data_IF_242950898687
#
_entry.id   IF_242950898687
#
_cell.length_a   1.000
_cell.length_b   1.000
_cell.length_c   1.000
_cell.angle_alpha   90.00
_cell.angle_beta   90.00
_cell.angle_gamma   90.00
#
_symmetry.space_group_name_H-M   'P 1'
#
loop_
_entity.id
_entity.type
_entity.pdbx_description
1 polymer ?
#
# COMPACT_ATOMS: atom_id res chain seq x y z
N UNK A 1 4.45 25.98 -39.44
CA UNK A 1 3.41 26.98 -38.46
C UNK A 1 3.47 25.52 -37.68
N UNK A 2 4.42 24.42 -36.80
CA UNK A 2 3.56 23.94 -36.34
C UNK A 2 5.03 23.72 -34.52
N UNK A 3 4.59 24.69 -33.70
CA UNK A 3 5.21 24.23 -32.49
C UNK A 3 5.09 22.71 -31.88
N UNK A 4 5.65 21.76 -31.81
CA UNK A 4 5.46 20.61 -31.20
C UNK A 4 6.23 21.20 -29.78
N UNK A 5 4.86 21.09 -29.03
CA UNK A 5 5.05 21.58 -27.52
C UNK A 5 5.64 20.20 -27.07
N UNK A 6 7.06 19.52 -26.24
CA UNK A 6 7.07 19.04 -25.35
C UNK A 6 6.87 19.25 -24.16
N UNK A 7 5.71 18.62 -23.98
CA UNK A 7 5.35 18.77 -22.33
C UNK A 7 6.45 18.48 -21.80
N UNK A 8 6.91 19.34 -20.57
CA UNK A 8 7.96 18.85 -19.89
C UNK A 8 7.50 18.26 -18.46
N UNK A 9 8.02 16.52 -18.89
CA UNK A 9 7.12 15.55 -17.55
C UNK A 9 8.10 16.64 -15.90
N UNK A 10 6.24 16.66 -15.26
CA UNK A 10 6.22 17.08 -14.42
C UNK A 10 7.57 16.89 -13.03
N UNK A 11 8.11 17.75 -12.33
CA UNK A 11 9.27 16.57 -11.46
C UNK A 11 9.14 16.13 -10.70
N UNK A 12 9.56 14.69 -10.73
CA UNK A 12 8.93 13.33 -10.04
C UNK A 12 9.52 14.09 -8.72
N UNK A 13 8.58 13.79 -7.21
CA UNK A 13 8.03 13.41 -6.15
C UNK A 13 8.90 12.79 -5.64
N UNK A 14 9.52 13.65 -4.51
CA UNK A 14 10.76 12.70 -3.88
C UNK A 14 10.21 11.65 -3.07
N UNK A 15 10.13 10.88 -2.73
CA UNK A 15 10.04 9.44 -1.79
C UNK A 15 10.51 9.02 -1.18
N UNK A 16 10.53 8.91 0.24
CA UNK A 16 11.62 7.95 1.44
C UNK A 16 11.02 6.89 1.19
N UNK A 17 11.76 5.57 1.28
CA UNK A 17 11.27 4.17 1.31
C UNK A 17 12.35 3.74 2.52
N UNK A 18 11.27 3.27 3.49
CA UNK A 18 12.01 2.65 5.11
C UNK A 18 11.83 1.44 5.15
N UNK A 19 12.62 0.69 5.84
CA UNK A 19 12.71 -1.35 5.88
C UNK A 19 12.59 -1.15 7.44
N UNK A 20 11.75 -1.61 7.68
CA UNK A 20 11.81 -1.96 9.42
C UNK A 20 12.11 -3.51 9.49
N UNK A 21 12.34 -4.52 8.84
CA UNK A 21 12.73 -5.63 9.14
C UNK A 21 14.54 -5.50 8.68
N UNK A 22 15.11 -6.19 9.49
CA UNK A 22 16.83 -6.42 9.39
C UNK A 22 16.70 -6.91 8.07
N UNK A 23 16.07 -7.51 7.39
CA UNK A 23 16.61 -7.92 5.84
C UNK A 23 16.25 -6.63 4.94
N UNK A 24 17.46 -6.69 3.96
CA UNK A 24 16.93 -5.42 2.65
C UNK A 24 16.08 -6.08 1.94
N UNK A 25 14.85 -5.03 1.87
CA UNK A 25 14.24 -5.01 1.11
C UNK A 25 14.97 -4.96 -0.35
N UNK A 26 14.35 -5.84 -0.90
CA UNK A 26 15.32 -5.58 -3.08
C UNK A 26 14.55 -4.37 -3.14
N UNK A 27 15.70 -4.13 -4.21
CA UNK A 27 15.29 -2.64 -5.12
C UNK A 27 14.00 -2.77 -5.99
N UNK A 28 14.03 -4.05 -6.13
CA UNK A 28 12.70 -4.04 -6.90
C UNK A 28 11.43 -3.61 -6.40
N UNK A 29 11.07 -3.94 -4.87
CA UNK A 29 10.02 -3.23 -3.79
C UNK A 29 10.21 -2.06 -4.02
N UNK A 30 11.25 -1.76 -3.84
CA UNK A 30 11.55 -0.28 -3.58
C UNK A 30 10.84 0.76 -4.43
N UNK A 31 11.61 -0.14 -5.56
CA UNK A 31 11.24 1.35 -7.18
C UNK A 31 9.35 0.76 -7.06
N UNK A 32 8.96 -0.30 -6.71
CA UNK A 32 7.71 -0.46 -7.01
C UNK A 32 6.54 0.77 -6.74
N UNK A 33 7.51 0.74 -5.06
CA UNK A 33 6.26 1.58 -4.11
C UNK A 33 6.59 2.87 -4.16
N UNK A 34 8.11 3.44 -4.46
CA UNK A 34 8.44 4.76 -4.85
C UNK A 34 7.27 4.67 -6.57
N UNK A 35 7.43 4.05 -7.45
CA UNK A 35 6.85 4.17 -8.81
C UNK A 35 4.88 5.01 -8.44
N UNK A 36 4.47 3.86 -7.23
CA UNK A 36 2.84 4.09 -7.19
C UNK A 36 2.93 5.31 -6.60
N UNK A 37 3.48 5.60 -5.57
CA UNK A 37 3.68 7.12 -4.90
C UNK A 37 4.02 8.34 -6.20
N UNK A 38 4.78 8.24 -7.16
CA UNK A 38 4.71 8.89 -7.64
C UNK A 38 3.10 9.23 -8.70
N UNK A 39 3.13 7.75 -8.93
CA UNK A 39 2.22 7.90 -10.26
C UNK A 39 0.84 8.34 -10.01
N UNK A 40 0.52 7.86 -8.95
CA UNK A 40 -1.16 8.57 -8.47
C UNK A 40 -0.76 9.85 -7.79
N UNK A 41 -1.37 10.87 -8.62
CA UNK A 41 -1.58 12.19 -8.24
C UNK A 41 -2.45 12.30 -6.34
N UNK A 42 -1.96 13.17 -6.19
CA UNK A 42 -2.62 12.63 -4.33
C UNK A 42 -2.45 11.27 -3.36
N UNK A 43 -1.98 10.86 -3.79
CA UNK A 43 -1.53 9.58 -3.27
C UNK A 43 -0.17 9.65 -2.36
N UNK A 44 0.13 9.88 -0.94
CA UNK A 44 0.70 9.81 -0.19
C UNK A 44 1.50 9.41 0.72
N UNK A 45 1.53 7.80 1.06
CA UNK A 45 1.76 6.91 1.53
C UNK A 45 1.25 5.52 0.76
N UNK A 46 2.34 4.60 0.88
CA UNK A 46 1.88 3.14 0.57
C UNK A 46 2.95 2.38 1.62
N UNK A 47 1.66 1.44 2.49
CA UNK A 47 2.55 0.74 3.41
C UNK A 47 2.25 -0.82 3.27
N UNK A 48 3.46 -1.78 3.98
CA UNK A 48 2.75 -3.22 3.65
C UNK A 48 3.52 -3.53 5.24
N UNK A 49 2.22 -3.88 5.63
CA UNK A 49 2.59 -4.94 6.97
C UNK A 49 1.82 -5.99 7.11
N UNK A 50 2.60 -6.96 7.90
CA UNK A 50 2.19 -8.00 8.27
C UNK A 50 0.31 -7.78 8.72
N UNK A 51 -0.57 -8.64 9.08
CA UNK A 51 -2.00 -8.23 9.05
C UNK A 51 -2.46 -7.85 10.46
N UNK A 52 -1.30 -8.56 11.79
CA UNK A 52 -1.33 -7.60 12.98
C UNK A 52 -0.41 -6.51 12.86
N UNK A 53 -0.31 -5.93 11.66
CA UNK A 53 0.19 -4.15 11.85
C UNK A 53 1.23 -4.49 12.09
N UNK A 54 2.43 -5.41 12.27
CA UNK A 54 3.91 -5.31 12.34
C UNK A 54 4.40 -4.37 10.71
N UNK A 55 5.02 -3.51 10.79
CA UNK A 55 5.79 -2.59 9.53
C UNK A 55 6.29 -3.72 9.19
N UNK A 56 6.68 -3.77 7.69
CA UNK A 56 7.45 -4.17 6.74
C UNK A 56 8.46 -3.27 5.88
N UNK A 57 7.40 -2.54 5.16
CA UNK A 57 7.75 -1.90 4.43
C UNK A 57 7.03 -0.39 4.04
N UNK A 58 7.23 0.92 3.87
CA UNK A 58 6.86 2.17 3.56
C UNK A 58 7.36 2.68 2.97
N UNK A 59 6.65 3.22 2.03
CA UNK A 59 7.09 4.33 0.93
C UNK A 59 6.41 5.23 1.27
N UNK A 60 6.81 7.05 1.57
CA UNK A 60 5.88 8.27 2.07
C UNK A 60 6.83 9.18 0.75
N UNK A 61 6.17 10.32 0.42
CA UNK A 61 6.20 10.93 -0.32
C UNK A 61 6.73 12.04 0.85
N UNK A 62 7.98 13.06 0.10
CA UNK A 62 8.37 14.08 0.69
C UNK A 62 7.71 15.47 1.68
N UNK A 63 6.46 15.54 0.85
CA UNK A 63 5.52 16.72 1.39
C UNK A 63 4.18 15.75 1.88
N UNK A 64 4.33 14.44 2.22
CA UNK A 64 3.06 14.32 2.94
C UNK A 64 2.72 14.62 3.80
N UNK A 65 1.42 14.90 4.29
CA UNK A 65 1.41 15.66 6.06
C UNK A 65 1.78 14.69 6.76
N UNK A 66 2.10 14.95 7.96
CA UNK A 66 2.58 14.64 9.55
C UNK A 66 1.29 13.89 9.92
N UNK A 67 0.41 13.82 9.85
CA UNK A 67 -1.07 13.00 9.98
C UNK A 67 -0.90 11.81 9.04
N UNK A 68 -0.42 11.93 7.69
CA UNK A 68 -0.34 11.10 6.68
C UNK A 68 0.21 9.64 6.99
N UNK A 69 2.24 10.14 7.62
CA UNK A 69 2.77 9.49 8.07
C UNK A 69 2.33 8.76 9.29
N UNK A 70 2.09 9.48 10.25
CA UNK A 70 1.09 8.55 11.41
C UNK A 70 0.30 7.83 10.95
N UNK A 71 -0.89 7.52 10.68
CA UNK A 71 -1.63 7.17 9.62
C UNK A 71 -1.30 5.59 9.05
N UNK A 72 -0.19 5.88 8.18
CA UNK A 72 1.26 4.96 7.66
C UNK A 72 1.77 3.89 8.88
N UNK A 73 2.11 4.75 9.72
CA UNK A 73 2.54 3.81 11.06
C UNK A 73 1.69 3.25 11.86
N UNK A 74 0.47 3.51 11.87
CA UNK A 74 -0.55 3.05 12.62
C UNK A 74 -1.13 1.54 12.43
N UNK A 75 -1.81 1.17 13.21
CA UNK A 75 -1.99 -0.25 13.21
C UNK A 75 -3.47 -0.52 12.67
N UNK A 76 -3.96 0.20 11.74
CA UNK A 76 -5.08 0.32 10.84
C UNK A 76 -4.74 -1.39 10.42
N UNK A 77 -3.82 -2.44 9.79
CA UNK A 77 -4.25 -2.99 9.42
C UNK A 77 -4.82 -4.47 9.91
N UNK A 78 -4.78 -4.56 11.32
CA UNK A 78 -5.36 -5.34 12.08
C UNK A 78 -7.10 -5.25 12.01
N UNK A 79 -7.73 -3.52 11.79
CA UNK A 79 -9.05 -3.09 11.99
C UNK A 79 -9.38 -3.54 10.75
N UNK A 80 -8.58 -4.20 9.70
CA UNK A 80 -8.87 -3.95 8.35
C UNK A 80 -8.61 -5.70 8.34
N UNK A 81 -7.95 -6.66 8.91
CA UNK A 81 -8.00 -7.79 8.90
C UNK A 81 -9.41 -8.30 9.52
N UNK A 82 -9.81 -8.03 10.43
CA UNK A 82 -11.33 -8.18 11.11
C UNK A 82 -12.02 -8.38 10.44
N UNK A 83 -12.18 -6.74 9.56
CA UNK A 83 -13.21 -6.67 8.49
C UNK A 83 -13.56 -7.54 7.67
N UNK A 84 -11.89 -7.75 7.02
CA UNK A 84 -11.88 -8.73 5.94
C UNK A 84 -12.05 -9.97 6.58
N UNK A 85 -12.10 -10.65 7.69
CA UNK A 85 -12.23 -11.84 7.93
C UNK A 85 -13.89 -12.02 8.00
N UNK A 86 -14.99 -11.08 8.80
CA UNK A 86 -15.96 -10.82 8.56
C UNK A 86 -17.10 -10.68 7.52
N UNK A 87 -16.29 -10.02 6.16
CA UNK A 87 -16.72 -9.34 5.15
C UNK A 87 -17.00 -10.90 4.19
N UNK A 88 -15.93 -11.86 4.61
CA UNK A 88 -15.89 -13.27 3.94
C UNK A 88 -16.35 -13.79 4.30
N UNK A 89 -17.14 -13.75 5.32
CA UNK A 89 -18.34 -14.74 5.57
C UNK A 89 -19.75 -14.15 4.90
N UNK A 90 -19.66 -13.73 4.14
CA UNK A 90 -20.82 -13.24 3.01
C UNK A 90 -20.64 -14.42 2.11
N UNK A 91 -22.27 -14.47 1.74
CA UNK A 91 -21.96 -15.43 0.70
C UNK A 91 -22.36 -14.44 -0.74
N UNK A 92 -21.09 -13.77 -1.11
CA UNK A 92 -20.83 -12.15 -2.04
C UNK A 92 -19.12 -12.52 -2.76
N UNK A 93 -18.82 -13.47 -1.94
CA UNK A 93 -17.52 -13.70 -2.39
C UNK A 93 -16.36 -13.20 -1.46
N UNK A 94 -14.88 -13.47 -1.90
CA UNK A 94 -14.08 -12.79 -1.67
C UNK A 94 -13.29 -11.11 -1.49
N UNK A 95 -13.81 -10.56 0.19
CA UNK A 95 -13.32 -9.27 0.06
C UNK A 95 -11.81 -8.98 -0.82
N UNK A 96 -11.63 -8.68 -1.94
CA UNK A 96 -10.17 -7.89 -2.28
C UNK A 96 -9.54 -6.29 -1.32
N UNK A 97 -10.63 -5.40 -1.35
CA UNK A 97 -10.04 -4.60 -0.77
C UNK A 97 -11.59 -3.40 -0.05
N UNK A 98 -11.10 -2.89 0.89
CA UNK A 98 -11.85 -1.88 1.58
C UNK A 98 -11.06 -0.58 1.55
N UNK A 99 -12.41 0.22 1.32
CA UNK A 99 -11.85 1.78 0.70
C UNK A 99 -12.31 2.68 2.30
N UNK A 100 -11.59 3.50 3.17
CA UNK A 100 -12.25 3.59 4.24
C UNK A 100 -11.91 5.58 3.79
N UNK A 101 -13.19 5.99 3.82
CA UNK A 101 -13.32 7.70 3.74
C UNK A 101 -13.11 8.79 5.07
N UNK A 102 -11.97 9.18 5.68
CA UNK A 102 -12.13 10.52 6.49
C UNK A 102 -12.40 11.67 5.87
N UNK A 103 -12.42 12.87 6.87
CA UNK A 103 -12.43 14.12 6.31
C UNK A 103 -11.25 14.78 5.33
N UNK A 104 -10.16 14.18 5.75
CA UNK A 104 -8.82 14.69 4.82
C UNK A 104 -8.00 13.70 4.36
N UNK A 105 -8.46 12.65 4.30
CA UNK A 105 -7.88 11.14 3.43
C UNK A 105 -8.58 10.61 3.21
N UNK A 106 -8.28 9.71 2.62
CA UNK A 106 -8.83 8.05 2.01
C UNK A 106 -7.35 7.28 2.58
N UNK A 107 -8.41 5.99 2.61
CA UNK A 107 -7.44 4.80 3.14
C UNK A 107 -7.79 3.73 2.16
N UNK A 108 -7.18 2.89 1.43
CA UNK A 108 -7.44 1.91 0.70
C UNK A 108 -6.63 0.57 1.23
N UNK A 109 -7.11 -0.30 1.62
CA UNK A 109 -6.54 -1.62 2.35
C UNK A 109 -6.79 -2.73 0.84
N UNK A 110 -5.96 -3.55 0.57
CA UNK A 110 -5.84 -4.33 -0.19
C UNK A 110 -5.49 -5.79 0.40
N UNK A 111 -6.32 -6.54 0.29
CA UNK A 111 -6.29 -8.12 1.09
C UNK A 111 -4.63 -8.54 0.18
N UNK A 112 -3.92 -9.05 1.19
CA UNK A 112 -2.07 -9.71 0.70
C UNK A 112 -1.89 -10.90 1.63
N UNK A 113 -2.94 -11.47 2.23
CA UNK A 113 -2.61 -12.18 3.47
C UNK A 113 -1.76 -13.43 3.19
N UNK A 114 -0.86 -13.80 4.11
CA UNK A 114 -0.72 -12.72 5.53
C UNK A 114 -0.46 -11.39 5.21
N UNK A 115 0.14 -10.79 4.56
CA UNK A 115 0.29 -9.39 4.52
C UNK A 115 -0.72 -8.01 4.39
N UNK A 116 -1.09 -7.01 4.60
CA UNK A 116 -1.91 -6.21 4.55
C UNK A 116 -1.21 -4.57 3.74
N UNK A 117 -1.60 -4.50 2.48
CA UNK A 117 -1.15 -3.68 1.78
C UNK A 117 -2.28 -2.31 2.03
N UNK A 118 -1.90 -0.85 2.55
CA UNK A 118 -2.47 0.04 2.67
C UNK A 118 -1.85 1.06 1.74
N UNK A 119 -2.30 2.03 1.10
CA UNK A 119 -2.66 3.40 0.72
C UNK A 119 -2.88 4.69 1.33
N UNK A 120 -2.74 5.36 1.70
CA UNK A 120 -3.00 6.74 2.55
C UNK A 120 -2.65 7.52 1.25
N UNK A 121 -3.86 8.29 1.16
CA UNK A 121 -4.36 9.37 -0.34
C UNK A 121 -4.70 10.31 0.21
N UNK A 122 -4.73 11.64 -0.33
CA UNK A 122 -5.72 12.69 0.01
C UNK A 122 -7.18 12.25 -0.52
N UNK A 123 -7.81 12.88 -0.01
CA UNK A 123 -9.35 12.93 0.32
C UNK A 123 -9.89 12.75 -1.92
N UNK A 124 -9.39 13.88 -2.08
CA UNK A 124 -9.64 14.31 -3.52
C UNK A 124 -9.44 13.33 -4.35
N UNK A 125 -8.68 12.06 -4.20
CA UNK A 125 -7.19 11.34 -4.51
C UNK A 125 -8.89 10.47 -5.50
N UNK A 126 -8.49 10.05 -6.99
CA UNK A 126 -9.28 8.79 -7.44
C UNK A 126 -9.04 7.79 -7.22
N UNK A 127 -10.65 7.29 -6.57
CA UNK A 127 -10.43 6.43 -6.09
C UNK A 127 -10.29 5.07 -7.46
N UNK A 128 -10.79 5.19 -8.16
CA UNK A 128 -10.04 4.31 -9.32
C UNK A 128 -8.91 4.30 -9.54
N UNK A 129 -8.31 4.99 -9.33
CA UNK A 129 -6.53 5.17 -9.76
C UNK A 129 -6.20 4.41 -8.41
N UNK A 130 -6.43 4.58 -7.07
CA UNK A 130 -6.63 4.21 -6.03
C UNK A 130 -6.39 2.29 -6.22
N UNK A 131 -7.34 2.02 -6.30
CA UNK A 131 -8.02 0.61 -6.79
C UNK A 131 -6.88 -0.06 -7.81
N UNK A 132 -6.65 0.82 -9.33
CA UNK A 132 -6.01 0.13 -9.80
C UNK A 132 -4.07 0.16 -9.42
N UNK A 133 -3.89 0.92 -8.70
CA UNK A 133 -2.64 0.73 -8.30
C UNK A 133 -2.43 0.05 -7.18
N UNK A 134 -3.63 -0.76 -6.34
CA UNK A 134 -3.46 -1.20 -5.36
C UNK A 134 -3.41 -2.89 -6.11
N UNK A 135 -4.21 -2.93 -7.14
CA UNK A 135 -4.38 -4.33 -7.84
C UNK A 135 -2.86 -4.42 -8.35
N UNK A 136 -2.34 -3.71 -8.96
CA UNK A 136 -0.25 -4.14 -9.36
C UNK A 136 0.15 -4.11 -8.48
N UNK A 137 0.25 -3.60 -7.39
CA UNK A 137 0.70 -3.80 -6.21
C UNK A 137 0.68 -4.65 -5.86
N UNK A 138 -0.66 -5.42 -5.53
CA UNK A 138 -0.54 -7.02 -4.65
C UNK A 138 -0.20 -8.06 -5.82
N UNK A 139 -0.18 -7.83 -7.34
CA UNK A 139 0.27 -8.35 -8.03
C UNK A 139 2.20 -8.68 -7.87
N UNK A 140 2.42 -7.28 -7.80
CA UNK A 140 3.76 -6.99 -7.57
C UNK A 140 4.22 -7.67 -6.24
N UNK A 141 3.61 -7.62 -5.31
CA UNK A 141 4.14 -8.10 -3.81
C UNK A 141 3.76 -9.03 -3.86
N UNK A 142 3.46 -9.97 -4.68
CA UNK A 142 3.33 -11.51 -4.47
C UNK A 142 4.55 -12.70 -4.36
N UNK A 143 6.24 -12.19 -4.90
CA UNK A 143 7.52 -13.00 -3.66
C UNK A 143 7.02 -12.55 -2.71
N UNK A 144 7.02 -11.69 -1.62
CA UNK A 144 6.88 -11.37 -0.27
C UNK A 144 6.08 -11.91 0.38
N UNK A 145 4.72 -12.03 -0.39
CA UNK A 145 3.26 -12.75 0.36
C UNK A 145 4.03 -14.02 0.48
N UNK A 146 4.77 -15.16 -0.77
CA UNK A 146 4.83 -16.39 -0.71
C UNK A 146 6.27 -16.57 0.41
N UNK A 147 7.22 -15.35 0.53
CA UNK A 147 7.89 -15.78 1.50
C UNK A 147 7.58 -15.76 2.48
N UNK A 148 6.21 -14.56 3.46
CA UNK A 148 5.23 -14.72 4.72
C UNK A 148 4.82 -15.88 4.76
N UNK A 149 4.08 -16.31 4.08
CA UNK A 149 3.34 -17.69 3.98
C UNK A 149 4.25 -19.23 4.29
N UNK A 150 5.56 -18.96 3.85
CA UNK A 150 6.26 -19.82 4.16
C UNK A 150 6.88 -20.27 5.62
N UNK A 151 6.69 -19.12 6.00
CA UNK A 151 7.33 -18.35 7.86
C UNK A 151 6.20 -18.93 8.63
N UNK A 152 5.09 -18.41 8.30
CA UNK A 152 4.18 -19.11 8.69
C UNK A 152 3.23 -20.58 8.70
N UNK A 153 3.57 -21.29 7.84
CA UNK A 153 3.57 -22.38 7.97
C UNK A 153 4.38 -23.46 8.37
N UNK A 154 5.67 -22.53 8.95
CA UNK A 154 6.36 -23.60 9.85
C UNK A 154 6.46 -23.43 11.15
N UNK A 155 5.98 -22.63 11.52
CA UNK A 155 5.40 -22.59 12.63
C UNK A 155 4.15 -23.13 13.63
N UNK A 156 3.23 -23.68 12.37
CA UNK A 156 2.04 -24.86 12.88
C UNK A 156 2.70 -26.14 12.89
N UNK A 157 3.46 -26.60 12.55
CA UNK A 157 4.95 -27.69 12.02
C UNK A 157 5.32 -27.65 13.32
N UNK A 158 5.86 -26.89 14.05
CA UNK A 158 6.42 -27.09 15.34
C UNK A 158 5.52 -27.13 16.79
#
# INVERSE_FOLDING_TARGET
METSGAVAAAPRREVTVSSFIDEDISESIRDVLTKAVQRVHGLQAVSVSSCFGLPIVRAVAADAPVETVTIAETVFAPCFFVAFETASKLPIGEMRSLLVDFKEVTLLHATLAPLSLCLVAHKRTDAEALQTVAAELVAALGPMKAAAEMLTSRRDDE
#
